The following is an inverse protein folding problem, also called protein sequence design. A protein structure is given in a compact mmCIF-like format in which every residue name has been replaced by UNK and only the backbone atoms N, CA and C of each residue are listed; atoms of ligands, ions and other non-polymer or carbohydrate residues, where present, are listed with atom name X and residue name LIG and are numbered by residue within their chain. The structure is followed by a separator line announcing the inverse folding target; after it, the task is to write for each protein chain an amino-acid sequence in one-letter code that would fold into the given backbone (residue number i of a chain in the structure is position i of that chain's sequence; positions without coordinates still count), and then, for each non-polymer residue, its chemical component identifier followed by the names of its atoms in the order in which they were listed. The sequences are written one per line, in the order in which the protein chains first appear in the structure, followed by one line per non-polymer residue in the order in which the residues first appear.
data_IF_434849791583
#
_entry.id   IF_434849791583
#
_cell.length_a   1.000
_cell.length_b   1.000
_cell.length_c   1.000
_cell.angle_alpha   90.00
_cell.angle_beta   90.00
_cell.angle_gamma   90.00
#
_symmetry.space_group_name_H-M   'P 1'
#
loop_
_entity.id
_entity.type
_entity.pdbx_description
1 polymer ?
#
# COMPACT_ATOMS: atom_id res chain seq x y z
N UNK A 1 -5.43 -2.33 35.22
CA UNK A 1 -3.92 -1.55 34.97
C UNK A 1 -3.87 -1.37 32.98
N UNK A 2 -4.84 -0.52 32.58
CA UNK A 2 -4.48 -0.67 31.15
C UNK A 2 -4.23 0.26 31.25
N UNK A 3 -3.40 1.59 32.26
CA UNK A 3 -3.18 2.84 31.87
C UNK A 3 -1.48 3.52 31.83
N UNK A 4 -1.11 2.01 32.29
CA UNK A 4 0.71 1.92 31.79
C UNK A 4 1.04 1.91 30.33
N UNK A 5 1.32 2.35 29.77
CA UNK A 5 1.65 2.33 28.11
C UNK A 5 0.52 2.25 26.83
N UNK A 6 -0.64 2.52 27.48
CA UNK A 6 -1.42 2.79 26.22
C UNK A 6 -0.76 4.53 26.07
N UNK A 7 -0.31 5.72 26.92
CA UNK A 7 0.14 6.82 26.14
C UNK A 7 1.31 6.38 25.96
N UNK A 8 2.10 5.17 25.74
CA UNK A 8 3.16 5.22 25.14
C UNK A 8 3.18 4.52 23.82
N UNK A 9 2.39 3.63 23.78
CA UNK A 9 1.71 3.47 21.98
C UNK A 9 1.18 4.71 20.94
N UNK A 10 0.40 5.51 22.19
CA UNK A 10 0.03 6.87 21.43
C UNK A 10 0.87 7.84 20.83
N UNK A 11 1.87 8.13 22.43
CA UNK A 11 3.18 9.09 21.64
C UNK A 11 4.18 8.64 20.38
N UNK A 12 4.01 6.75 20.50
CA UNK A 12 4.92 6.15 19.20
C UNK A 12 4.40 6.19 18.00
N UNK A 13 2.77 5.95 18.19
CA UNK A 13 1.98 6.01 16.60
C UNK A 13 2.00 7.69 16.03
N UNK A 14 2.01 8.50 17.06
CA UNK A 14 1.92 10.08 16.56
C UNK A 14 3.76 10.18 16.17
N UNK A 15 4.76 9.49 16.77
CA UNK A 15 5.85 10.15 16.31
C UNK A 15 6.09 9.54 14.79
N UNK A 16 5.92 8.05 14.92
CA UNK A 16 5.94 7.62 13.39
C UNK A 16 5.10 8.02 12.35
N UNK A 17 3.97 9.14 12.56
CA UNK A 17 3.19 9.94 11.80
C UNK A 17 4.33 10.20 10.59
N UNK A 18 4.89 10.86 10.83
CA UNK A 18 5.96 12.08 9.49
C UNK A 18 6.65 10.66 8.46
N UNK A 19 7.14 9.66 9.15
CA UNK A 19 7.45 8.41 8.81
C UNK A 19 6.75 7.53 7.58
N UNK A 20 5.32 7.34 8.15
CA UNK A 20 4.30 7.02 7.27
C UNK A 20 4.07 8.13 5.99
N UNK A 21 3.79 9.53 6.62
CA UNK A 21 3.42 10.23 5.34
C UNK A 21 4.37 10.34 4.46
N UNK A 22 6.03 10.62 5.06
CA UNK A 22 6.79 10.50 3.87
C UNK A 22 7.19 8.81 2.97
N UNK A 23 6.75 8.24 3.19
CA UNK A 23 6.06 6.69 2.41
C UNK A 23 5.84 6.45 1.92
N UNK A 24 3.72 7.12 2.61
CA UNK A 24 2.59 7.27 1.68
C UNK A 24 3.22 8.40 -0.02
N UNK A 25 3.71 9.09 0.63
CA UNK A 25 4.26 10.16 -1.20
C UNK A 25 5.03 9.60 -1.91
N UNK A 26 5.50 8.73 -1.56
CA UNK A 26 6.51 7.71 -2.87
C UNK A 26 5.74 6.74 -2.69
N UNK A 27 4.91 6.31 -2.52
CA UNK A 27 4.10 4.94 -2.75
C UNK A 27 2.81 5.27 -2.85
N UNK A 28 1.94 6.27 -3.02
CA UNK A 28 0.59 6.70 -3.56
C UNK A 28 0.60 6.63 -5.03
N UNK A 29 1.89 7.28 -5.15
CA UNK A 29 2.02 7.34 -6.80
C UNK A 29 2.22 5.86 -7.88
N UNK A 30 3.46 5.53 -7.13
CA UNK A 30 3.57 3.87 -7.54
C UNK A 30 2.05 3.13 -7.26
N UNK A 31 1.47 3.04 -6.40
CA UNK A 31 -0.03 2.17 -6.61
C UNK A 31 -1.03 2.78 -7.37
N UNK A 32 -1.12 4.16 -7.39
CA UNK A 32 -1.39 4.76 -8.61
C UNK A 32 -1.34 4.34 -10.14
N UNK A 33 -0.07 4.16 -10.32
CA UNK A 33 0.60 3.78 -11.84
C UNK A 33 0.05 2.54 -11.67
N UNK A 34 0.29 1.55 -11.17
CA UNK A 34 -0.44 0.18 -11.01
C UNK A 34 -1.62 -0.12 -11.27
N UNK A 35 -2.49 0.41 -10.66
CA UNK A 35 -3.81 0.97 -10.54
C UNK A 35 -4.65 0.80 -12.24
N UNK A 36 -3.66 2.08 -12.58
CA UNK A 36 -4.26 2.88 -14.05
C UNK A 36 -3.38 1.38 -14.80
N UNK A 37 -2.55 0.59 -15.11
CA UNK A 37 -2.53 -0.89 -15.73
C UNK A 37 -3.28 -1.49 -15.57
N UNK A 38 -3.53 -1.51 -14.55
CA UNK A 38 -4.55 -2.87 -14.01
C UNK A 38 -6.08 -2.72 -14.81
N UNK A 39 -6.41 -1.22 -14.46
CA UNK A 39 -7.81 -0.92 -15.46
C UNK A 39 -7.74 -1.23 -16.65
N UNK A 40 -6.61 -0.65 -17.61
CA UNK A 40 -6.11 -1.33 -18.87
C UNK A 40 -6.44 -3.24 -19.36
N UNK A 41 -6.18 -3.53 -18.63
CA UNK A 41 -6.29 -5.01 -18.26
C UNK A 41 -7.81 -5.71 -18.72
N UNK A 42 -7.73 -6.51 -19.74
CA UNK A 42 -9.23 -7.30 -19.79
C UNK A 42 -9.63 -7.91 -18.40
N UNK A 43 -11.18 -8.03 -18.21
CA UNK A 43 -11.26 -8.64 -17.22
C UNK A 43 -13.38 -9.21 -17.26
N UNK A 44 -13.35 -9.99 -18.35
CA UNK A 44 -14.14 -10.91 -18.90
C UNK A 44 -14.31 -12.86 -18.29
N UNK A 45 -12.91 -12.57 -17.72
CA UNK A 45 -12.62 -14.28 -17.56
C UNK A 45 -12.21 -14.74 -15.90
N UNK A 46 -12.27 -15.46 -15.40
CA UNK A 46 -11.74 -15.95 -14.23
C UNK A 46 -9.94 -15.53 -14.41
N UNK A 47 -9.23 -15.80 -15.67
CA UNK A 47 -7.90 -15.94 -16.04
C UNK A 47 -7.56 -14.54 -15.72
N UNK A 48 -8.23 -13.67 -16.60
CA UNK A 48 -8.28 -11.98 -16.45
C UNK A 48 -8.15 -11.56 -14.81
N UNK A 49 -9.09 -12.05 -14.23
CA UNK A 49 -9.11 -11.70 -13.18
C UNK A 49 -7.62 -11.93 -11.71
N UNK A 50 -7.49 -13.38 -12.40
CA UNK A 50 -5.97 -13.77 -11.66
C UNK A 50 -4.77 -13.01 -12.23
N UNK A 51 -4.60 -12.59 -13.84
CA UNK A 51 -3.68 -11.86 -14.36
C UNK A 51 -4.02 -9.97 -13.51
N UNK A 52 -5.23 -9.84 -13.30
CA UNK A 52 -5.15 -8.60 -12.78
C UNK A 52 -4.51 -8.68 -11.04
N UNK A 53 -4.79 -9.58 -10.83
CA UNK A 53 -4.40 -9.61 -9.26
C UNK A 53 -2.79 -10.26 -9.30
N UNK A 54 -1.98 -10.98 -9.97
CA UNK A 54 -0.85 -11.07 -10.69
C UNK A 54 0.10 -10.25 -10.82
N UNK A 55 -0.20 -9.32 -11.72
CA UNK A 55 0.26 -7.89 -12.07
C UNK A 55 0.40 -7.30 -10.81
N UNK A 56 -0.94 -6.57 -9.83
CA UNK A 56 -0.97 -6.10 -8.91
C UNK A 56 0.13 -6.44 -8.17
N UNK A 57 0.24 -7.95 -7.86
CA UNK A 57 1.50 -8.48 -6.59
C UNK A 57 2.89 -8.10 -7.25
N UNK A 58 3.06 -8.71 -8.53
CA UNK A 58 4.63 -7.86 -8.99
C UNK A 58 4.96 -6.66 -8.53
N UNK A 59 3.89 -6.07 -9.48
CA UNK A 59 4.45 -4.43 -9.72
C UNK A 59 4.39 -3.75 -8.18
N UNK A 60 3.77 -4.37 -6.91
CA UNK A 60 3.99 -3.43 -5.99
C UNK A 60 5.15 -4.24 -5.16
N UNK A 61 5.17 -5.47 -5.49
CA UNK A 61 6.76 -5.88 -4.59
C UNK A 61 7.69 -5.27 -5.88
N UNK A 62 7.90 -4.34 -6.61
CA UNK A 62 8.85 -3.99 -7.13
C UNK A 62 8.83 -2.45 -6.61
N UNK A 63 8.66 -1.76 -5.91
CA UNK A 63 8.35 -0.66 -5.26
C UNK A 63 9.70 -0.71 -4.23
N UNK A 64 10.63 0.20 -4.51
CA UNK A 64 11.74 0.37 -3.78
C UNK A 64 12.00 2.01 -3.20
N UNK A 65 12.58 2.59 -2.27
CA UNK A 65 12.51 4.01 -1.94
C UNK A 65 13.90 4.00 -1.19
#
# INVERSE_FOLDING_TARGET
MLTKGVQRIASGAKAAEPKMAAFMADFLPHVTTVQNEIETMPDLTIEDSIARAAHWMRRTSEFTR
#
